data_IF_992320792714
#
_entry.id   IF_992320792714
#
_cell.length_a   1.000
_cell.length_b   1.000
_cell.length_c   1.000
_cell.angle_alpha   90.00
_cell.angle_beta   90.00
_cell.angle_gamma   90.00
#
_symmetry.space_group_name_H-M   'P 1'
#
loop_
_entity.id
_entity.type
_entity.pdbx_description
1 polymer ?
#
# COMPACT_ATOMS: atom_id res chain seq x y z
N UNK A 1 -5.99 3.29 0.79
CA UNK A 1 -7.24 2.77 0.51
C UNK A 1 -6.88 1.26 -0.48
N UNK A 2 -6.51 0.48 -0.02
CA UNK A 2 -5.90 -0.23 -1.21
C UNK A 2 -7.12 -0.91 -2.32
N UNK A 3 -6.42 -0.87 -3.39
CA UNK A 3 -7.77 -1.13 -4.55
C UNK A 3 -7.80 -2.47 -4.91
N UNK A 4 -8.37 -3.04 -5.57
CA UNK A 4 -8.67 -4.49 -5.78
C UNK A 4 -7.79 -5.51 -6.32
N UNK A 5 -6.29 -4.35 -7.26
CA UNK A 5 -5.49 -4.89 -7.38
C UNK A 5 -4.84 -4.88 -6.80
N UNK A 6 -3.94 -4.30 -5.78
CA UNK A 6 -3.61 -4.39 -4.38
C UNK A 6 -3.64 -5.43 -3.35
N UNK A 7 -5.16 -5.96 -3.23
CA UNK A 7 -5.45 -7.05 -2.70
C UNK A 7 -5.14 -8.12 -3.09
N UNK A 8 -5.20 -8.40 -4.57
CA UNK A 8 -5.00 -9.69 -5.75
C UNK A 8 -3.29 -9.76 -5.09
N UNK A 9 -3.16 -8.58 -4.89
CA UNK A 9 -1.29 -8.83 -5.28
C UNK A 9 -0.83 -9.20 -3.91
N UNK A 10 -1.49 -9.06 -2.30
CA UNK A 10 -1.52 -9.65 -1.47
C UNK A 10 -1.60 -11.27 -1.50
N UNK A 11 -3.27 -11.75 -2.06
CA UNK A 11 -3.51 -12.75 -1.91
C UNK A 11 -2.74 -14.16 -3.30
N UNK A 12 -2.24 -13.23 -4.00
CA UNK A 12 -0.60 -13.75 -5.22
C UNK A 12 0.30 -14.20 -3.93
N UNK A 13 0.90 -13.28 -3.73
CA UNK A 13 1.71 -13.29 -2.48
C UNK A 13 1.69 -14.05 -1.34
N UNK A 14 0.80 -14.53 -1.00
CA UNK A 14 0.09 -15.89 -0.04
C UNK A 14 0.09 -16.85 -0.33
N UNK A 15 -0.55 -16.98 -1.50
CA UNK A 15 -0.70 -18.10 -2.25
C UNK A 15 0.62 -18.67 -2.99
N UNK A 16 1.36 -17.96 -3.34
CA UNK A 16 2.74 -18.51 -3.60
C UNK A 16 3.78 -18.69 -2.33
N UNK A 17 3.81 -18.30 -1.47
CA UNK A 17 4.45 -18.60 -0.13
C UNK A 17 3.78 -20.13 0.86
N UNK A 18 2.34 -20.23 0.15
CA UNK A 18 1.65 -21.29 0.47
C UNK A 18 2.05 -22.52 -0.22
N UNK A 19 1.65 -22.50 -1.54
CA UNK A 19 2.40 -23.75 -2.22
C UNK A 19 3.99 -23.89 -2.43
N UNK A 20 4.62 -23.01 -2.03
CA UNK A 20 6.23 -23.20 -2.04
C UNK A 20 6.14 -24.16 -0.24
N UNK A 21 4.97 -24.08 0.49
CA UNK A 21 5.65 -24.81 1.55
C UNK A 21 4.51 -25.41 2.29
N UNK A 22 4.81 -26.53 1.57
CA UNK A 22 3.88 -28.10 1.76
C UNK A 22 3.24 -28.21 3.19
N UNK A 23 4.11 -27.44 4.18
CA UNK A 23 3.16 -28.16 5.27
C UNK A 23 2.80 -26.85 6.32
N UNK A 24 2.33 -25.64 5.71
CA UNK A 24 1.72 -24.77 6.23
C UNK A 24 -0.07 -24.86 6.28
N UNK A 25 -0.36 -24.70 7.98
CA UNK A 25 -2.05 -25.10 7.94
C UNK A 25 -2.65 -23.61 7.36
N UNK A 26 -3.50 -24.19 6.81
CA UNK A 26 -4.29 -22.82 6.23
C UNK A 26 -4.91 -21.56 6.78
N UNK A 27 -5.40 -22.06 8.06
CA UNK A 27 -5.39 -20.68 9.39
C UNK A 27 -4.51 -19.90 9.13
N UNK A 28 -3.33 -20.73 9.41
CA UNK A 28 -1.77 -19.80 10.02
C UNK A 28 -1.37 -19.19 8.38
N UNK A 29 -1.44 -19.75 7.42
CA UNK A 29 -0.98 -19.31 6.21
C UNK A 29 -2.21 -17.48 5.64
N UNK A 30 -3.23 -18.16 6.00
CA UNK A 30 -4.60 -16.82 5.77
C UNK A 30 -4.26 -15.81 7.17
N UNK A 31 -3.70 -16.37 8.36
CA UNK A 31 -2.93 -15.31 9.28
C UNK A 31 -2.13 -14.61 9.27
N UNK A 32 -1.18 -15.11 8.24
CA UNK A 32 -0.14 -14.64 7.78
C UNK A 32 -0.08 -13.49 6.77
N UNK A 33 -1.60 -14.26 5.78
CA UNK A 33 -2.00 -13.12 4.68
C UNK A 33 -2.69 -11.88 4.95
N UNK A 34 -3.42 -12.05 5.97
CA UNK A 34 -3.71 -10.69 7.00
C UNK A 34 -3.08 -9.55 7.34
N UNK A 35 -1.93 -10.56 8.41
CA UNK A 35 -1.27 -9.98 9.34
C UNK A 35 -0.27 -8.82 8.37
N UNK A 36 0.66 -9.48 6.92
CA UNK A 36 0.90 -8.99 5.64
C UNK A 36 0.47 -7.84 5.43
N UNK A 37 -0.56 -7.84 5.08
CA UNK A 37 -1.64 -6.87 4.69
C UNK A 37 -1.74 -5.48 6.12
N UNK A 38 -2.22 -5.66 7.16
CA UNK A 38 -1.88 -5.23 8.21
C UNK A 38 -0.94 -4.02 8.10
N UNK A 39 0.63 -5.19 8.32
CA UNK A 39 1.74 -4.56 8.49
C UNK A 39 2.12 -2.97 7.49
N UNK A 40 1.47 -2.97 5.93
CA UNK A 40 1.19 -2.27 5.50
C UNK A 40 0.57 -0.52 5.54
N UNK A 41 0.34 -0.71 6.46
CA UNK A 41 -0.66 0.48 7.62
C UNK A 41 -0.18 0.78 8.21
N UNK A 42 0.85 0.36 9.10
CA UNK A 42 1.97 0.09 10.51
C UNK A 42 3.33 1.42 9.40
N UNK A 43 3.90 0.66 8.13
CA UNK A 43 4.94 1.23 7.79
C UNK A 43 4.24 2.72 7.45
N UNK A 44 2.94 2.71 6.70
CA UNK A 44 2.48 4.28 6.60
C UNK A 44 2.59 5.10 7.84
N UNK A 45 2.03 4.65 8.76
CA UNK A 45 1.88 5.52 10.08
C UNK A 45 3.41 5.97 10.55
N UNK A 46 4.42 5.04 9.94
CA UNK A 46 6.10 5.19 10.48
C UNK A 46 6.83 6.14 9.55
N UNK A 47 6.09 5.88 8.23
CA UNK A 47 6.80 6.84 7.31
C UNK A 47 5.66 8.69 7.82
N UNK A 48 4.65 8.64 7.85
CA UNK A 48 4.18 9.91 8.93
C UNK A 48 4.91 10.17 9.97
N UNK A 49 4.99 9.32 10.82
CA UNK A 49 5.81 10.26 11.89
C UNK A 49 7.11 10.46 11.65
N UNK A 50 7.98 9.76 10.46
CA UNK A 50 8.98 10.81 9.85
C UNK A 50 9.30 12.32 10.25
N UNK A 51 7.84 12.75 8.76
CA UNK A 51 7.69 13.87 8.36
C UNK A 51 7.70 14.27 9.87
N UNK A 52 6.91 14.18 10.82
CA UNK A 52 6.78 14.81 12.15
C UNK A 52 7.92 15.42 13.08
N UNK A 53 8.72 14.14 12.80
CA UNK A 53 10.20 14.20 13.49
C UNK A 53 11.35 15.05 12.61
N UNK A 54 11.23 15.06 11.58
CA UNK A 54 11.89 16.61 10.75
C UNK A 54 11.41 17.32 10.85
N UNK A 55 9.79 17.94 11.63
CA UNK A 55 8.97 19.09 11.86
C UNK A 55 9.85 19.79 13.15
N UNK A 56 9.75 18.72 13.92
CA UNK A 56 10.05 18.94 15.21
C UNK A 56 11.69 19.34 15.40
N UNK A 57 12.63 18.51 14.73
CA UNK A 57 14.04 18.55 14.71
C UNK A 57 14.19 20.26 14.04
N UNK A 58 13.28 20.64 13.32
CA UNK A 58 13.49 21.86 12.82
C UNK A 58 13.05 23.42 14.26
N UNK A 59 11.86 22.90 14.65
CA UNK A 59 11.80 23.18 15.63
C UNK A 59 12.92 23.40 17.00
N UNK A 60 13.32 22.63 17.43
CA UNK A 60 14.24 22.00 18.39
C UNK A 60 15.91 22.65 17.60
N UNK A 61 16.24 23.32 16.36
CA UNK A 61 17.34 23.74 15.29
C UNK A 61 16.72 25.71 15.73
N UNK A 62 15.80 26.00 15.75
CA UNK A 62 15.45 27.42 15.58
C UNK A 62 15.99 27.72 17.34
N UNK A 63 14.87 26.66 18.49
CA UNK A 63 14.98 27.12 19.42
C UNK A 63 16.85 27.18 20.07
N UNK A 64 17.95 26.60 19.61
CA UNK A 64 19.35 26.11 19.75
C UNK A 64 19.86 27.47 18.97
N UNK A 65 19.26 27.78 17.91
CA UNK A 65 19.88 29.19 17.18
C UNK A 65 19.40 30.33 18.06
N UNK A 66 18.61 30.72 18.69
CA UNK A 66 18.51 31.53 19.57
C UNK A 66 19.03 31.65 20.65
N UNK A 67 20.17 30.48 21.07
CA UNK A 67 20.54 30.57 22.59
C UNK A 67 21.90 30.70 22.05
N UNK A 68 22.41 30.75 20.87
CA UNK A 68 24.01 30.72 20.41
C UNK A 68 24.53 31.79 21.14
N UNK A 69 25.78 32.03 21.40
CA UNK A 69 26.46 33.29 22.17
C UNK A 69 26.33 34.39 21.34
N UNK A 70 26.38 34.01 20.10
CA UNK A 70 25.84 35.44 19.40
C UNK A 70 24.64 35.45 18.13
N UNK A 71 23.51 35.21 18.62
CA UNK A 71 22.78 35.31 17.47
C UNK A 71 22.15 36.74 16.45
N UNK A 72 22.43 35.70 15.43
CA UNK A 72 21.77 37.40 13.97
C UNK A 72 20.31 37.45 14.14
N UNK A 73 19.94 38.59 13.87
CA UNK A 73 18.93 39.02 13.72
C UNK A 73 17.74 37.97 13.19
N UNK A 74 17.84 37.32 12.29
CA UNK A 74 17.20 36.06 11.65
C UNK A 74 17.25 35.04 12.94
N UNK A 75 18.08 34.46 13.42
CA UNK A 75 18.32 34.06 15.02
C UNK A 75 16.59 33.81 16.00
N UNK A 76 17.03 35.41 16.15
CA UNK A 76 16.52 36.35 17.52
C UNK A 76 14.68 36.35 16.33
N UNK A 77 14.39 36.50 15.54
CA UNK A 77 12.87 36.58 14.72
C UNK A 77 12.88 35.37 13.67
N UNK A 78 12.93 34.27 13.77
CA UNK A 78 13.42 33.06 12.87
C UNK A 78 11.38 33.20 12.03
N UNK A 79 11.98 32.65 10.69
CA UNK A 79 11.12 32.08 9.94
C UNK A 79 10.15 31.18 10.38
N UNK A 80 8.93 30.80 11.22
CA UNK A 80 8.37 29.81 11.76
C UNK A 80 7.29 28.96 10.76
N UNK A 81 7.18 29.77 9.24
CA UNK A 81 6.03 28.97 8.70
C UNK A 81 6.20 27.42 8.21
N UNK A 82 7.59 26.83 8.53
CA UNK A 82 7.37 25.43 8.69
C UNK A 82 6.94 24.70 9.52
N UNK A 83 7.47 25.24 10.85
CA UNK A 83 7.48 24.70 12.10
C UNK A 83 5.75 25.06 12.46
N UNK A 84 5.28 25.71 12.20
CA UNK A 84 3.73 26.41 12.72
C UNK A 84 3.11 25.48 11.83
N UNK A 85 3.32 24.81 10.72
CA UNK A 85 2.40 24.00 9.48
C UNK A 85 1.36 23.52 9.93
N UNK A 86 0.21 24.06 9.51
CA UNK A 86 -1.00 23.39 9.94
C UNK A 86 -1.00 22.43 9.49
N UNK A 87 -1.01 21.88 8.16
CA UNK A 87 -1.54 20.36 8.38
C UNK A 87 -0.79 19.42 9.18
N UNK A 88 0.56 19.71 9.66
CA UNK A 88 1.34 18.95 10.91
C UNK A 88 0.50 18.57 11.93
N UNK A 89 0.32 20.18 12.32
CA UNK A 89 -0.36 20.45 13.64
C UNK A 89 -1.78 19.94 13.61
N UNK A 90 -2.46 19.42 12.59
CA UNK A 90 -3.89 18.95 12.62
C UNK A 90 -3.50 17.12 12.26
N UNK A 91 -2.23 16.61 11.75
CA UNK A 91 -1.83 15.40 11.86
C UNK A 91 -1.62 14.49 13.32
N UNK A 92 -0.75 15.70 13.84
CA UNK A 92 -0.47 15.61 15.07
C UNK A 92 -1.40 15.69 16.51
N UNK A 93 -2.57 16.19 16.37
CA UNK A 93 -3.51 16.35 17.26
C UNK A 93 -4.25 15.42 16.93
N UNK A 94 -4.84 14.67 15.81
CA UNK A 94 -5.91 13.92 15.03
C UNK A 94 -5.37 12.81 16.16
N UNK A 95 -6.55 12.03 16.85
CA UNK A 95 -6.73 11.32 18.03
C UNK A 95 -6.52 9.62 17.25
N UNK A 96 -7.17 9.32 15.91
CA UNK A 96 -6.56 8.21 15.58
C UNK A 96 -5.25 8.12 14.62
N UNK A 97 -4.55 8.96 14.57
CA UNK A 97 -3.31 9.17 14.64
C UNK A 97 -2.47 8.53 15.56
N UNK A 98 -2.83 9.14 16.82
CA UNK A 98 -2.10 9.04 17.86
C UNK A 98 -2.09 7.95 18.37
N UNK A 99 -3.52 6.77 18.32
CA UNK A 99 -3.73 5.42 18.83
C UNK A 99 -2.74 4.43 17.85
N UNK A 100 -3.02 4.97 16.81
CA UNK A 100 -2.20 3.80 15.63
C UNK A 100 -0.61 4.04 15.75
N UNK A 101 0.42 5.73 15.72
CA UNK A 101 1.26 5.61 16.44
C UNK A 101 1.52 4.64 17.62
N UNK A 102 0.84 4.88 18.87
CA UNK A 102 1.57 4.61 20.26
C UNK A 102 0.84 3.00 20.13
N UNK A 103 -0.05 2.48 19.71
CA UNK A 103 -0.35 0.71 19.24
C UNK A 103 0.99 0.22 18.77
N UNK A 104 1.01 0.73 17.40
CA UNK A 104 2.72 0.37 16.71
C UNK A 104 4.09 0.66 17.52
N UNK A 105 4.30 1.35 18.87
CA UNK A 105 5.16 2.01 19.52
C UNK A 105 6.24 2.49 18.42
N UNK A 106 5.65 3.38 17.71
CA UNK A 106 6.89 3.98 16.76
C UNK A 106 7.65 5.15 17.10
N UNK A 107 9.07 5.27 17.25
CA UNK A 107 9.63 6.08 17.74
C UNK A 107 10.74 6.06 16.63
N UNK A 108 11.92 7.18 16.66
CA UNK A 108 12.94 7.21 16.27
C UNK A 108 14.24 7.94 17.03
N UNK A 109 14.34 7.84 17.59
CA UNK A 109 15.38 7.98 18.99
C UNK A 109 16.69 7.08 18.61
N UNK A 110 16.76 6.36 18.01
CA UNK A 110 18.15 5.60 17.37
C UNK A 110 18.42 6.24 16.16
N UNK A 111 17.98 6.81 15.39
CA UNK A 111 17.73 7.70 14.51
C UNK A 111 17.53 9.23 14.19
N UNK A 112 18.56 9.71 14.64
CA UNK A 112 18.38 11.13 14.95
C UNK A 112 19.27 11.96 13.53
N UNK A 113 19.94 10.98 13.25
CA UNK A 113 21.04 11.37 12.13
C UNK A 113 20.21 11.38 10.89
N UNK A 114 19.82 10.60 10.29
CA UNK A 114 18.83 10.13 9.33
C UNK A 114 17.92 11.72 9.05
N UNK A 115 16.57 12.37 10.11
CA UNK A 115 16.15 12.98 10.30
C UNK A 115 17.14 14.31 10.39
N UNK A 116 18.57 14.31 10.43
CA UNK A 116 19.24 15.65 10.30
C UNK A 116 19.65 15.70 9.07
N UNK A 117 19.73 14.68 8.22
CA UNK A 117 19.99 14.87 6.91
C UNK A 117 19.47 15.22 6.08
N UNK A 118 17.88 14.09 5.71
CA UNK A 118 16.66 14.69 5.47
C UNK A 118 16.36 16.10 6.06
N UNK A 119 16.77 16.66 6.93
CA UNK A 119 16.26 18.36 7.34
C UNK A 119 16.86 18.92 6.09
N UNK A 120 18.05 18.83 6.01
CA UNK A 120 19.05 19.28 5.59
C UNK A 120 19.04 20.01 3.98
N UNK A 121 18.84 18.12 3.43
CA UNK A 121 18.32 18.32 2.33
C UNK A 121 17.12 19.49 1.48
N UNK A 122 16.18 18.41 2.75
CA UNK A 122 14.64 19.73 2.64
C UNK A 122 15.22 21.44 2.37
N UNK A 123 16.19 21.71 3.18
CA UNK A 123 16.21 23.62 3.34
C UNK A 123 16.94 23.83 2.03
N UNK A 124 17.68 23.01 1.60
CA UNK A 124 18.46 22.97 0.04
C UNK A 124 18.03 23.09 -1.02
N UNK A 125 16.70 22.48 -0.92
CA UNK A 125 15.47 22.06 -2.21
C UNK A 125 15.15 23.75 -2.69
N UNK A 126 15.20 23.98 -3.26
CA UNK A 126 13.82 25.11 -4.42
C UNK A 126 12.40 24.85 -3.98
N UNK A 127 11.80 23.93 -3.78
CA UNK A 127 10.43 23.23 -2.99
C UNK A 127 10.84 24.30 -1.50
N UNK A 128 11.12 23.73 -0.76
CA UNK A 128 11.02 24.29 0.26
C UNK A 128 11.49 26.15 0.17
N UNK A 129 12.64 26.63 0.04
CA UNK A 129 12.82 28.08 -0.23
C UNK A 129 11.73 29.08 -0.44
N UNK A 130 10.96 28.14 -1.69
CA UNK A 130 9.87 28.81 -2.32
C UNK A 130 8.83 28.53 -1.62
N UNK A 131 8.65 27.79 -0.67
CA UNK A 131 7.84 27.66 0.28
C UNK A 131 7.75 28.48 1.31
N UNK A 132 8.58 28.72 1.89
CA UNK A 132 9.40 29.26 2.99
C UNK A 132 9.26 31.29 3.04
N UNK A 133 9.37 31.39 1.35
CA UNK A 133 9.36 32.89 0.71
C UNK A 133 7.83 33.66 0.44
N UNK A 134 7.18 32.30 0.03
CA UNK A 134 5.64 32.47 -0.47
C UNK A 134 4.72 33.42 0.84
N UNK A 135 3.95 33.91 0.19
CA UNK A 135 3.31 34.70 1.62
C UNK A 135 2.56 34.16 2.39
N UNK A 136 0.86 34.63 2.80
CA UNK A 136 0.69 34.46 4.13
C UNK A 136 0.37 32.49 4.34
N UNK A 137 0.46 31.94 5.24
CA UNK A 137 0.29 30.58 5.64
C UNK A 137 -1.66 30.29 5.18
N UNK A 138 -1.67 29.13 4.75
CA UNK A 138 -2.85 28.45 4.49
C UNK A 138 -2.74 26.89 4.61
N UNK A 139 -3.60 26.43 4.96
CA UNK A 139 -3.73 25.17 4.79
C UNK A 139 -2.85 24.09 3.72
N UNK A 140 -3.99 24.54 2.79
CA UNK A 140 -3.41 23.80 1.50
C UNK A 140 -1.95 23.70 1.07
N UNK A 141 -1.32 25.17 0.77
CA UNK A 141 -0.14 25.23 1.01
C UNK A 141 0.86 24.35 1.20
N UNK A 142 0.51 24.62 2.95
CA UNK A 142 1.03 23.61 3.92
C UNK A 142 0.81 22.16 4.03
N UNK A 143 -0.28 21.71 3.39
CA UNK A 143 -0.90 20.37 2.70
C UNK A 143 0.00 19.86 1.84
N UNK A 144 0.40 20.93 0.40
CA UNK A 144 1.40 20.63 -0.65
C UNK A 144 2.42 20.22 -0.41
N UNK A 145 3.00 21.18 0.47
CA UNK A 145 4.47 21.07 0.83
C UNK A 145 4.41 19.67 1.07
N UNK A 146 3.92 19.06 2.39
CA UNK A 146 4.03 17.66 2.97
C UNK A 146 3.82 16.83 2.33
N UNK A 147 2.90 16.66 0.93
CA UNK A 147 2.78 15.86 0.05
C UNK A 147 4.07 15.73 -0.82
N UNK A 148 4.53 16.75 -1.33
CA UNK A 148 5.55 16.72 -2.12
C UNK A 148 6.88 16.92 -1.33
N UNK A 149 7.38 16.35 -0.38
CA UNK A 149 8.32 16.59 0.93
C UNK A 149 8.36 14.69 0.60
N UNK A 150 7.24 14.33 1.09
CA UNK A 150 7.22 12.98 0.72
C UNK A 150 7.13 12.16 -0.53
N UNK A 151 6.67 12.71 -1.56
CA UNK A 151 7.04 12.14 -2.71
C UNK A 151 8.32 12.37 -3.29
N UNK A 152 8.64 13.55 -2.78
CA UNK A 152 10.14 13.82 -3.44
C UNK A 152 11.83 13.38 -3.29
N UNK A 153 11.35 13.30 -1.74
CA UNK A 153 11.98 13.36 -0.82
C UNK A 153 12.07 12.24 -0.51
N UNK A 154 11.47 11.37 0.05
CA UNK A 154 11.31 10.68 0.70
C UNK A 154 11.03 8.85 0.51
N UNK A 155 10.44 8.92 -0.73
CA UNK A 155 9.81 7.48 -1.67
C UNK A 155 10.93 6.84 -1.87
N UNK A 156 11.81 7.98 -2.45
CA UNK A 156 13.34 7.21 -3.15
C UNK A 156 14.50 7.12 -2.24
N UNK A 157 14.23 7.39 -0.65
CA UNK A 157 15.29 7.40 0.02
C UNK A 157 15.89 6.31 0.57
N UNK A 158 17.23 5.53 -0.09
CA UNK A 158 17.81 4.26 0.10
C UNK A 158 18.41 4.10 1.36
N UNK A 159 18.42 5.14 2.38
CA UNK A 159 18.93 4.74 3.80
C UNK A 159 17.51 5.17 4.71
N UNK A 160 16.32 5.35 4.33
CA UNK A 160 14.90 5.58 5.36
C UNK A 160 14.96 4.15 4.70
N UNK A 161 14.83 3.13 3.12
CA UNK A 161 14.28 2.23 3.06
C UNK A 161 15.45 1.05 3.87
N UNK A 162 16.48 1.33 3.85
CA UNK A 162 17.31 0.21 4.40
C UNK A 162 16.19 0.28 6.31
N UNK A 163 16.29 1.10 6.41
CA UNK A 163 15.75 1.53 8.17
C UNK A 163 14.47 0.93 8.06
N UNK A 164 13.69 0.88 7.17
CA UNK A 164 12.55 -0.09 7.20
C UNK A 164 12.48 -1.13 7.37
N UNK A 165 13.42 -1.85 6.14
CA UNK A 165 13.82 -3.14 5.85
C UNK A 165 14.57 -4.06 7.58
N UNK A 166 15.49 -3.29 8.20
CA UNK A 166 16.15 -3.37 9.40
C UNK A 166 14.63 -3.97 10.14
N UNK A 167 13.81 -2.90 10.39
CA UNK A 167 12.82 -3.26 11.07
C UNK A 167 11.61 -4.25 10.90
N UNK A 168 11.28 -4.87 9.62
CA UNK A 168 10.27 -5.67 9.20
C UNK A 168 10.49 -6.24 7.49
N UNK A 169 10.79 -7.72 7.45
CA UNK A 169 11.36 -8.26 6.55
C UNK A 169 10.45 -8.01 5.80
N UNK A 170 9.07 -8.06 5.83
CA UNK A 170 7.94 -7.37 5.49
C UNK A 170 7.87 -6.04 4.76
N UNK A 171 8.45 -5.81 5.34
CA UNK A 171 8.31 -3.79 4.41
C UNK A 171 9.07 -3.62 2.49
N UNK A 172 9.83 -4.31 3.05
CA UNK A 172 10.96 -4.52 2.02
C UNK A 172 10.01 -4.58 0.52
N UNK A 173 9.11 -5.68 0.25
CA UNK A 173 8.09 -5.83 -0.38
C UNK A 173 6.76 -4.99 -0.89
N UNK A 174 6.58 -4.23 0.25
CA UNK A 174 5.49 -3.29 0.33
C UNK A 174 5.63 -1.93 0.56
N UNK A 175 6.57 -1.51 0.37
CA UNK A 175 6.61 0.09 0.64
C UNK A 175 6.05 0.94 -0.19
N UNK A 176 6.15 0.49 -1.75
CA UNK A 176 4.97 1.08 -2.64
C UNK A 176 3.87 1.16 -2.03
N UNK A 177 3.14 0.11 -1.81
CA UNK A 177 2.10 0.32 -0.80
C UNK A 177 1.68 1.16 0.26
N UNK A 178 2.88 0.82 0.98
CA UNK A 178 3.28 2.24 2.29
C UNK A 178 2.95 3.45 2.04
N UNK A 179 3.62 3.24 0.82
CA UNK A 179 3.74 4.86 0.16
C UNK A 179 2.57 5.87 -0.30
N UNK A 180 1.97 4.76 -1.09
CA UNK A 180 0.34 4.75 -1.82
C UNK A 180 -0.72 5.24 -0.83
N UNK A 181 -0.84 4.83 0.85
CA UNK A 181 -1.09 4.79 2.01
C UNK A 181 -0.86 5.60 2.18
N UNK A 182 0.25 6.61 2.35
CA UNK A 182 0.70 7.72 2.94
C UNK A 182 0.32 8.86 2.03
N UNK A 183 0.40 9.20 1.11
CA UNK A 183 -0.21 9.70 -0.08
C UNK A 183 -1.66 10.12 0.37
N UNK A 184 -2.79 8.88 0.09
CA UNK A 184 -3.67 8.79 0.06
C UNK A 184 -3.96 9.38 1.40
N UNK A 185 -3.53 9.23 2.80
CA UNK A 185 -3.78 9.90 4.31
C UNK A 185 -3.52 11.30 4.09
N UNK A 186 -2.64 11.87 3.44
CA UNK A 186 -2.13 13.39 3.32
C UNK A 186 -3.59 13.70 2.92
N UNK A 187 -3.49 13.32 1.39
CA UNK A 187 -4.51 13.52 0.52
C UNK A 187 -6.05 14.27 1.44
N UNK A 188 -6.62 12.91 2.25
CA UNK A 188 -7.74 13.13 2.45
C UNK A 188 -8.29 13.83 3.55
N UNK A 189 -6.67 14.27 4.72
CA UNK A 189 -6.89 15.42 5.34
C UNK A 189 -7.21 16.42 5.00
N UNK A 190 -8.17 16.90 5.56
CA UNK A 190 -8.66 18.64 5.30
C UNK A 190 -8.92 19.46 6.65
N UNK A 191 -8.71 20.81 6.02
CA UNK A 191 -8.83 22.22 6.95
C UNK A 191 -9.93 22.19 8.16
N UNK A 192 -10.99 21.51 7.83
CA UNK A 192 -12.34 21.28 8.78
C UNK A 192 -12.63 20.05 9.46
N UNK A 193 -11.56 19.31 9.29
CA UNK A 193 -11.90 17.56 9.96
C UNK A 193 -11.53 18.28 11.49
N UNK A 194 -12.26 17.39 12.36
CA UNK A 194 -11.67 17.60 13.64
C UNK A 194 -10.42 16.28 14.34
N UNK A 195 -10.45 16.89 15.70
CA UNK A 195 -9.33 15.71 16.24
C UNK A 195 -10.06 14.14 16.25
N UNK A 196 -11.49 14.22 15.98
CA UNK A 196 -11.96 12.68 15.98
C UNK A 196 -12.24 12.32 14.67
N UNK A 197 -11.78 12.96 13.35
CA UNK A 197 -11.75 12.47 12.02
C UNK A 197 -11.31 11.17 12.00
N UNK A 198 -11.79 10.27 11.38
CA UNK A 198 -11.21 8.83 10.94
C UNK A 198 -9.70 8.84 9.73
N UNK A 199 -8.70 8.65 10.39
CA UNK A 199 -7.79 8.51 8.82
C UNK A 199 -8.45 7.40 8.12
N UNK A 200 -8.00 7.52 6.57
CA UNK A 200 -8.47 6.82 6.07
C UNK A 200 -7.68 5.38 6.40
N UNK A 201 -8.57 3.73 6.72
CA UNK A 201 -8.15 2.48 6.47
C UNK A 201 -7.20 2.05 5.43
N UNK A 202 -6.78 0.94 5.67
CA UNK A 202 -6.21 -0.27 4.58
C UNK A 202 -7.41 -0.67 3.47
N UNK A 203 -8.51 -0.89 3.83
CA UNK A 203 -9.24 -1.30 3.15
C UNK A 203 -10.87 -0.36 2.89
N UNK A 204 -11.03 -0.40 1.55
CA UNK A 204 -12.16 0.24 1.63
C UNK A 204 -13.58 0.27 2.02
N UNK A 205 -14.10 0.94 3.26
CA UNK A 205 -15.38 1.24 3.55
C UNK A 205 -16.28 2.25 3.12
N UNK A 206 -15.78 3.26 2.51
CA UNK A 206 -16.44 4.41 1.88
C UNK A 206 -17.57 3.88 1.46
N UNK A 207 -18.68 3.95 1.18
CA UNK A 207 -19.83 3.41 0.48
C UNK A 207 -20.33 1.89 0.08
N UNK A 208 -20.01 1.58 1.14
CA UNK A 208 -19.92 -0.49 1.22
C UNK A 208 -20.91 -0.40 3.00
N UNK A 209 -21.34 -1.46 2.66
CA UNK A 209 -22.87 -2.15 3.70
C UNK A 209 -22.00 -2.56 4.58
N UNK A 210 -20.96 -3.27 3.94
CA UNK A 210 -19.73 -4.40 4.73
C UNK A 210 -18.83 -3.60 4.79
N UNK A 211 -17.89 -3.11 5.99
CA UNK A 211 -16.39 -2.69 6.44
C UNK A 211 -15.48 -3.34 6.37
N UNK A 212 -16.02 -4.81 6.04
CA UNK A 212 -14.79 -5.42 6.24
C UNK A 212 -14.83 -6.19 4.44
N UNK A 213 -15.66 -5.87 3.49
CA UNK A 213 -15.88 -6.90 2.57
C UNK A 213 -14.46 -6.45 1.30
N UNK A 214 -13.76 -5.84 1.57
CA UNK A 214 -12.39 -6.03 1.10
C UNK A 214 -11.40 -7.01 1.84
N UNK A 215 -11.51 -6.60 3.20
CA UNK A 215 -10.98 -8.10 3.72
C UNK A 215 -11.31 -9.10 3.54
N UNK A 216 -12.67 -9.67 3.36
CA UNK A 216 -13.22 -10.82 3.17
C UNK A 216 -13.13 -11.07 1.74
N UNK A 217 -13.21 -10.30 0.98
CA UNK A 217 -12.79 -11.00 -0.45
C UNK A 217 -11.57 -11.61 -0.76
N UNK A 218 -10.42 -10.74 0.15
CA UNK A 218 -8.88 -11.10 -0.03
C UNK A 218 -8.93 -13.27 0.59
N UNK A 219 -9.58 -12.91 1.94
CA UNK A 219 -9.82 -14.11 2.29
C UNK A 219 -10.73 -15.43 1.54
N UNK A 220 -11.46 -15.01 1.07
CA UNK A 220 -12.31 -15.51 0.25
C UNK A 220 -11.62 -16.33 -0.80
N UNK A 221 -10.85 -15.50 -1.70
CA UNK A 221 -10.38 -15.59 -2.95
C UNK A 221 -8.93 -16.45 -2.55
N UNK A 222 -8.04 -16.47 -1.73
CA UNK A 222 -7.11 -17.43 -0.87
C UNK A 222 -7.66 -18.72 -0.87
N UNK A 223 -8.60 -18.71 0.23
CA UNK A 223 -9.16 -19.44 0.56
C UNK A 223 -9.51 -20.63 -0.68
N UNK A 224 -10.84 -19.83 -1.30
CA UNK A 224 -10.97 -20.59 -2.85
C UNK A 224 -9.80 -21.28 -4.17
N UNK A 225 -8.73 -20.06 -4.09
CA UNK A 225 -7.95 -20.73 -4.75
C UNK A 225 -7.31 -22.26 -4.21
N UNK A 226 -6.64 -22.23 -3.09
CA UNK A 226 -6.63 -23.44 -2.02
C UNK A 226 -7.41 -24.54 -2.50
N UNK A 227 -8.83 -24.56 -1.62
CA UNK A 227 -9.61 -25.31 -1.41
C UNK A 227 -9.98 -26.09 -2.74
N UNK A 228 -10.08 -25.58 -3.97
CA UNK A 228 -10.21 -26.14 -5.70
C UNK A 228 -8.78 -26.37 -5.94
N UNK A 229 -7.86 -25.93 -5.60
CA UNK A 229 -6.50 -26.34 -6.55
C UNK A 229 -6.32 -27.07 -7.12
N UNK A 230 -6.94 -28.95 -6.88
CA UNK A 230 -6.47 -29.84 -7.66
C UNK A 230 -7.56 -29.71 -8.54
N UNK A 231 -8.68 -29.21 -8.75
CA UNK A 231 -9.83 -29.16 -9.44
C UNK A 231 -9.41 -28.03 -10.58
N UNK A 232 -9.09 -27.08 -10.32
CA UNK A 232 -8.30 -26.26 -10.66
C UNK A 232 -7.06 -26.62 -11.91
N UNK A 233 -5.80 -27.33 -10.99
CA UNK A 233 -5.02 -27.84 -11.86
C UNK A 233 -5.47 -28.68 -13.17
N UNK A 234 -6.36 -29.75 -12.67
CA UNK A 234 -6.79 -30.28 -14.08
C UNK A 234 -7.35 -29.97 -15.32
N UNK A 235 -8.11 -28.60 -14.75
CA UNK A 235 -8.69 -27.56 -15.54
C UNK A 235 -7.81 -27.02 -16.40
N UNK A 236 -6.26 -26.63 -15.81
CA UNK A 236 -5.35 -26.05 -16.28
C UNK A 236 -4.89 -26.84 -17.45
N UNK A 237 -4.02 -28.15 -17.00
CA UNK A 237 -3.46 -29.13 -17.63
C UNK A 237 -4.35 -29.90 -18.95
N UNK A 238 -5.62 -30.22 -19.05
CA UNK A 238 -6.19 -29.88 -20.14
C UNK A 238 -6.00 -29.04 -21.21
N UNK A 239 -6.12 -27.70 -20.57
CA UNK A 239 -6.21 -26.96 -21.97
C UNK A 239 -4.57 -26.46 -22.47
N UNK A 240 -3.78 -26.74 -21.27
CA UNK A 240 -2.18 -26.57 -21.18
C UNK A 240 -1.66 -27.21 -22.50
N UNK A 241 -2.67 -28.64 -22.52
CA UNK A 241 -1.72 -29.66 -23.81
C UNK A 241 -1.09 -29.28 -24.43
N UNK A 242 -1.50 -28.05 -25.55
CA UNK A 242 -0.59 -27.61 -26.60
C UNK A 242 0.57 -26.97 -25.94
N UNK A 243 1.18 -26.63 -25.15
CA UNK A 243 2.19 -25.81 -24.75
C UNK A 243 3.64 -26.48 -23.78
N UNK A 244 4.23 -26.16 -24.20
CA UNK A 244 5.59 -26.73 -23.86
C UNK A 244 5.66 -26.56 -21.95
N UNK A 245 5.40 -27.64 -21.51
CA UNK A 245 5.09 -27.61 -19.66
C UNK A 245 6.45 -27.09 -19.33
N UNK A 246 7.51 -27.40 -19.84
CA UNK A 246 8.61 -26.73 -19.20
C UNK A 246 8.68 -25.16 -19.22
N UNK A 247 7.52 -24.40 -19.40
CA UNK A 247 7.69 -23.63 -19.66
C UNK A 247 6.76 -23.02 -18.60
N UNK A 248 5.95 -23.50 -18.43
CA UNK A 248 4.69 -23.33 -16.74
C UNK A 248 5.38 -23.56 -16.00
N UNK A 249 5.12 -21.87 -15.37
CA UNK A 249 6.41 -21.87 -13.94
C UNK A 249 5.22 -21.99 -12.99
N UNK A 250 5.44 -21.81 -11.41
CA UNK A 250 4.33 -22.21 -10.21
C UNK A 250 4.24 -21.00 -10.24
N UNK A 251 4.23 -19.61 -10.58
CA UNK A 251 3.76 -18.28 -10.49
C UNK A 251 2.50 -18.29 -11.74
N UNK A 252 2.79 -19.41 -13.07
CA UNK A 252 1.58 -18.60 -13.52
C UNK A 252 0.62 -19.58 -13.30
N UNK A 253 1.09 -21.17 -12.51
CA UNK A 253 -0.55 -21.61 -12.30
C UNK A 253 -1.14 -21.29 -10.81
N UNK A 254 -0.73 -20.58 -10.15
CA UNK A 254 -0.92 -20.20 -9.06
C UNK A 254 -2.24 -18.83 -9.97
N UNK A 255 -1.23 -17.94 -10.76
CA UNK A 255 -2.53 -16.79 -11.58
C UNK A 255 -3.45 -17.39 -11.96
N UNK A 256 -3.58 -18.50 -12.39
CA UNK A 256 -4.29 -19.27 -13.52
C UNK A 256 -5.54 -19.67 -12.15
N UNK A 257 -4.84 -20.38 -10.99
CA UNK A 257 -5.89 -20.97 -10.19
C UNK A 257 -6.48 -19.89 -9.19
N UNK A 258 -6.06 -18.69 -9.13
CA UNK A 258 -6.40 -17.49 -8.67
C UNK A 258 -7.78 -16.56 -9.66
N UNK A 259 -7.39 -16.80 -10.43
CA UNK A 259 -8.11 -16.23 -11.74
C UNK A 259 -9.35 -16.92 -12.14
N UNK A 260 -9.10 -18.31 -11.74
CA UNK A 260 -10.56 -19.63 -11.92
C UNK A 260 -11.54 -19.45 -10.40
N UNK A 261 -10.16 -18.99 -9.38
CA UNK A 261 -11.02 -18.67 -8.08
C UNK A 261 -12.18 -17.69 -8.26
N UNK A 262 -11.93 -16.58 -8.73
CA UNK A 262 -12.05 -15.47 -9.07
C UNK A 262 -13.76 -15.24 -9.88
N UNK A 263 -13.33 -15.90 -11.13
CA UNK A 263 -14.22 -15.75 -12.04
C UNK A 263 -15.79 -17.09 -11.37
N UNK A 264 -15.19 -17.86 -10.58
CA UNK A 264 -16.38 -19.39 -10.57
C UNK A 264 -17.12 -18.50 -9.07
N UNK A 265 -16.23 -18.06 -8.08
CA UNK A 265 -16.38 -17.65 -6.26
C UNK A 265 -17.17 -16.03 -6.48
N UNK A 266 -16.85 -15.11 -7.33
CA UNK A 266 -17.39 -13.55 -7.29
C UNK A 266 -18.04 -12.98 -8.11
N UNK A 267 -19.73 -13.51 -8.27
CA UNK A 267 -20.52 -13.43 -9.55
C UNK A 267 -20.44 -11.61 -9.58
N UNK A 268 -20.30 -10.49 -8.23
CA UNK A 268 -19.95 -9.13 -8.42
C UNK A 268 -19.02 -8.66 -9.58
N UNK A 269 -17.98 -9.42 -9.59
CA UNK A 269 -16.68 -9.52 -10.24
C UNK A 269 -17.03 -9.76 -11.93
N UNK A 270 -17.15 -8.61 -13.27
CA UNK A 270 -17.36 -8.84 -14.73
C UNK A 270 -15.88 -9.93 -14.88
N UNK A 271 -16.46 -11.04 -16.10
CA UNK A 271 -15.58 -11.68 -16.46
C UNK A 271 -14.17 -11.05 -16.90
N UNK A 272 -14.61 -9.96 -17.99
CA UNK A 272 -13.47 -9.21 -18.43
C UNK A 272 -12.67 -8.81 -17.65
N UNK A 273 -12.96 -8.65 -16.21
CA UNK A 273 -11.62 -7.07 -15.14
C UNK A 273 -11.17 -8.52 -14.73
N UNK A 274 -11.99 -9.92 -14.31
CA UNK A 274 -10.92 -10.89 -13.96
C UNK A 274 -9.52 -10.93 -14.37
N UNK A 275 -10.17 -11.83 -15.76
CA UNK A 275 -9.12 -11.67 -17.15
C UNK A 275 -7.70 -10.27 -17.19
N UNK A 276 -8.35 -9.62 -17.31
CA UNK A 276 -7.48 -8.19 -17.50
C UNK A 276 -6.63 -8.40 -16.14
N UNK A 277 -6.97 -8.07 -15.19
CA UNK A 277 -6.11 -7.81 -13.75
C UNK A 277 -5.18 -9.12 -13.34
N UNK A 278 -5.85 -10.59 -13.92
CA UNK A 278 -4.53 -11.67 -13.85
C UNK A 278 -3.52 -11.46 -14.92
N UNK A 279 -3.68 -11.16 -16.25
CA UNK A 279 -2.81 -10.71 -17.03
C UNK A 279 -1.77 -9.50 -16.69
N UNK A 280 -2.61 -8.58 -15.93
CA UNK A 280 -1.30 -7.60 -15.53
C UNK A 280 -0.44 -8.23 -14.35
N UNK A 281 -1.21 -8.64 -13.10
CA UNK A 281 -0.34 -9.53 -12.77
C UNK A 281 0.80 -10.50 -12.95
N UNK A 282 0.52 -10.89 -14.33
CA UNK A 282 1.55 -11.52 -15.11
C UNK A 282 2.37 -11.11 -15.37
N UNK A 283 2.34 -9.79 -15.89
CA UNK A 283 3.43 -8.48 -16.35
C UNK A 283 4.71 -8.40 -15.30
N UNK A 284 3.82 -8.44 -13.96
CA UNK A 284 4.64 -7.89 -12.94
C UNK A 284 5.57 -9.03 -12.55
N UNK A 285 4.93 -10.31 -12.12
CA UNK A 285 5.59 -10.85 -11.12
C UNK A 285 6.12 -12.50 -12.09
N UNK A 286 5.50 -12.51 -13.20
CA UNK A 286 5.49 -13.46 -14.29
C UNK A 286 6.86 -13.30 -15.29
N UNK A 287 7.03 -14.65 -16.02
CA UNK A 287 8.22 -14.14 -17.61
C UNK A 287 7.27 -13.25 -18.50
N UNK A 288 8.25 -12.75 -19.33
CA UNK A 288 7.90 -11.92 -20.70
C UNK A 288 6.82 -12.59 -21.82
N UNK A 289 6.67 -14.21 -20.98
CA UNK A 289 5.57 -14.91 -22.22
C UNK A 289 4.97 -15.69 -21.57
N UNK A 290 5.01 -15.68 -20.11
CA UNK A 290 3.79 -15.81 -19.74
C UNK A 290 2.50 -15.18 -19.30
N UNK A 291 2.31 -13.65 -20.05
CA UNK A 291 1.22 -12.99 -20.58
C UNK A 291 0.48 -13.53 -21.77
N UNK A 292 1.06 -14.49 -22.44
CA UNK A 292 0.52 -14.47 -23.47
C UNK A 292 -0.28 -16.14 -23.39
N UNK A 293 0.67 -16.74 -22.57
CA UNK A 293 0.08 -18.00 -21.97
C UNK A 293 -1.34 -18.02 -21.10
N UNK A 294 -1.20 -17.22 -20.60
CA UNK A 294 -2.48 -16.85 -19.12
C UNK A 294 -3.56 -16.49 -20.09
N UNK A 295 -3.68 -16.06 -20.84
CA UNK A 295 -4.45 -15.11 -21.34
C UNK A 295 -5.35 -15.96 -22.45
N UNK A 296 -4.66 -17.23 -22.93
CA UNK A 296 -4.93 -17.91 -23.80
C UNK A 296 -5.49 -18.83 -23.42
N UNK A 297 -4.99 -19.30 -21.94
CA UNK A 297 -5.83 -20.28 -21.00
C UNK A 297 -6.57 -20.16 -20.26
N UNK A 298 -6.71 -18.64 -19.84
CA UNK A 298 -8.02 -18.39 -18.80
C UNK A 298 -9.23 -17.72 -20.31
N UNK A 299 -9.00 -17.47 -21.31
CA UNK A 299 -10.10 -17.29 -21.95
C UNK A 299 -10.69 -18.30 -22.44
N UNK A 300 -10.28 -19.75 -22.80
CA UNK A 300 -9.95 -20.93 -23.08
C UNK A 300 -11.24 -21.46 -22.10
N UNK A 301 -10.83 -21.27 -20.98
CA UNK A 301 -11.43 -21.92 -19.58
C UNK A 301 -12.60 -21.17 -19.40
N UNK A 302 -12.48 -19.95 -19.22
CA UNK A 302 -13.86 -18.72 -19.05
C UNK A 302 -14.68 -19.12 -19.55
N UNK A 303 -14.39 -19.27 -21.44
CA UNK A 303 -15.77 -19.57 -22.08
C UNK A 303 -16.22 -21.15 -21.87
N UNK A 304 -15.63 -21.87 -21.66
CA UNK A 304 -16.14 -23.66 -21.06
C UNK A 304 -16.57 -23.66 -19.53
N UNK A 305 -16.40 -22.81 -19.00
CA UNK A 305 -17.01 -22.17 -17.63
C UNK A 305 -18.30 -21.86 -17.60
N UNK A 306 -18.27 -21.10 -18.59
CA UNK A 306 -19.97 -20.17 -18.82
C UNK A 306 -20.57 -21.52 -18.97
N UNK A 307 -20.10 -22.14 -20.70
CA UNK A 307 -21.42 -22.70 -21.16
C UNK A 307 -21.22 -24.12 -20.32
N UNK A 308 -20.69 -24.64 -19.21
CA UNK A 308 -21.10 -25.34 -18.28
C UNK A 308 -22.06 -24.75 -16.99
N UNK A 309 -22.10 -23.45 -17.11
CA UNK A 309 -23.02 -22.89 -16.30
C UNK A 309 -22.15 -22.41 -14.60
N UNK A 310 -20.99 -22.68 -14.39
CA UNK A 310 -20.25 -22.69 -13.65
C UNK A 310 -19.85 -21.07 -13.07
N UNK A 311 -19.87 -20.23 -14.74
CA UNK A 311 -19.64 -19.07 -14.14
C UNK A 311 -21.19 -18.12 -13.77
N UNK A 312 -21.40 -17.87 -12.77
CA UNK A 312 -23.02 -17.06 -12.66
C UNK A 312 -22.57 -15.61 -12.28
N UNK A 313 -22.92 -14.52 -13.17
CA UNK A 313 -22.35 -13.06 -13.15
C UNK A 313 -24.03 -12.66 -12.12
N UNK A 314 -23.66 -11.59 -11.25
CA UNK A 314 -24.78 -10.96 -10.71
C UNK A 314 -24.57 -9.19 -10.35
N UNK A 315 -25.56 -8.76 -11.02
CA UNK A 315 -25.26 -7.61 -10.96
C UNK A 315 -25.86 -6.07 -12.49
N UNK A 316 -26.05 -5.03 -12.07
CA UNK A 316 -26.45 -4.22 -13.53
C UNK A 316 -25.14 -4.42 -14.33
N UNK A 317 -25.91 -4.80 -15.73
CA UNK A 317 -24.82 -4.57 -16.70
C UNK A 317 -23.08 -5.97 -16.58
N UNK A 318 -23.53 -6.71 -15.70
CA UNK A 318 -22.56 -7.90 -15.52
C UNK A 318 -23.86 -9.16 -15.91
N UNK A 319 -24.57 -9.02 -16.50
CA UNK A 319 -25.24 -10.25 -16.89
C UNK A 319 -25.35 -10.52 -18.75
N UNK A 320 -24.30 -11.14 -19.29
CA UNK A 320 -24.08 -11.27 -20.40
C UNK A 320 -24.89 -12.61 -20.70
#
# INVERSE_FOLDING_TARGET
MLTRRHLRIKVLQALYAYFINNDIKLSIAEKNMTQSAERIYELAIYQLSFIVEIVKFAAKRIEENKKKFYPTEDDLNPNTKFVDNLFIAKLTENRDYKKRKNEYKINWIDHEEIIRRCYNDLRANDLYINYMTAGKQNFEDDKQLILKVFTNLLVDNESLEYIYEEKSVYWANDIDLANYCVVRIISSINAQDDSLAKLPTLYNTEGKDDPDEDKNYMIRLFHKAILHSKSYEKLIEEKASNWDFNRITLMDVILLKMGLAELIEFPTIPVKVTLNEIIELAKLYSTPKSRVFINGILDKMSADLKAEGRIVKKGRGLIE
#
